data_IF_225003700631
#
_entry.id   IF_225003700631
#
_cell.length_a   1.000
_cell.length_b   1.000
_cell.length_c   1.000
_cell.angle_alpha   90.00
_cell.angle_beta   90.00
_cell.angle_gamma   90.00
#
_symmetry.space_group_name_H-M   'P 1'
#
loop_
_entity.id
_entity.type
_entity.pdbx_description
1 polymer ?
#
# COMPACT_ATOMS: atom_id res chain seq x y z
N UNK A 1 -0.78 -8.55 2.78
CA UNK A 1 0.70 -7.69 2.55
C UNK A 1 1.01 -7.69 0.93
N UNK A 2 0.43 -8.27 0.62
CA UNK A 2 0.59 -8.24 -1.53
C UNK A 2 0.11 -7.05 -2.00
N UNK A 3 -0.87 -6.15 -1.24
CA UNK A 3 -1.15 -4.84 -1.88
C UNK A 3 -0.40 -3.29 -1.47
N UNK A 4 0.63 -4.17 -0.15
CA UNK A 4 1.58 -3.18 0.11
C UNK A 4 2.54 -3.35 -0.50
N UNK A 5 3.16 -4.27 -0.75
CA UNK A 5 4.20 -4.72 -1.89
C UNK A 5 3.88 -3.95 -3.21
N UNK A 6 2.52 -4.20 -3.66
CA UNK A 6 2.35 -3.97 -5.50
C UNK A 6 2.62 -2.00 -5.10
N UNK A 7 2.13 -0.88 -3.82
CA UNK A 7 2.07 0.01 -4.15
C UNK A 7 3.40 0.60 -3.84
N UNK A 8 4.42 -0.11 -2.83
CA UNK A 8 6.02 0.50 -2.79
C UNK A 8 6.76 -0.08 -4.13
N UNK A 9 6.26 -0.80 -4.53
CA UNK A 9 6.67 -1.12 -6.03
C UNK A 9 6.50 -0.02 -7.09
N UNK A 10 5.42 0.30 -6.78
CA UNK A 10 4.69 1.43 -7.70
C UNK A 10 5.84 2.85 -7.83
N UNK A 11 6.12 3.15 -5.77
CA UNK A 11 6.87 4.10 -6.04
C UNK A 11 8.35 3.81 -6.30
N UNK A 12 8.89 2.86 -6.09
CA UNK A 12 10.44 2.46 -6.21
C UNK A 12 10.50 2.11 -7.85
N UNK A 13 9.69 1.99 -8.31
CA UNK A 13 9.88 1.87 -10.22
C UNK A 13 10.00 0.48 -10.29
N UNK A 14 9.87 -0.73 -9.50
CA UNK A 14 10.66 -1.76 -9.74
C UNK A 14 9.34 -2.98 -10.37
N UNK A 15 9.92 -2.95 -11.92
CA UNK A 15 9.10 -3.76 -13.04
C UNK A 15 9.06 -5.08 -12.96
N UNK A 16 9.82 -6.15 -11.46
CA UNK A 16 10.05 -7.54 -11.47
C UNK A 16 8.86 -7.41 -10.21
N UNK A 17 9.01 -6.72 -9.58
CA UNK A 17 7.91 -6.45 -8.12
C UNK A 17 6.41 -6.59 -9.14
N UNK A 18 6.21 -5.32 -9.60
CA UNK A 18 5.31 -5.06 -10.20
C UNK A 18 4.17 -6.06 -10.88
N UNK A 19 5.00 -7.08 -11.52
CA UNK A 19 4.72 -7.90 -12.47
C UNK A 19 4.44 -8.88 -11.28
N UNK A 20 5.50 -9.14 -10.28
CA UNK A 20 5.28 -10.58 -9.24
C UNK A 20 4.20 -10.18 -7.88
N UNK A 21 3.78 -8.76 -7.58
CA UNK A 21 2.91 -8.43 -6.57
C UNK A 21 1.16 -8.25 -7.61
N UNK A 22 1.57 -7.48 -8.63
CA UNK A 22 -0.16 -7.40 -9.22
C UNK A 22 -0.48 -9.34 -9.70
N UNK A 23 0.16 -10.06 -10.33
CA UNK A 23 -0.44 -11.38 -10.31
C UNK A 23 -0.80 -12.04 -9.33
N UNK A 24 0.16 -12.28 -7.75
CA UNK A 24 -0.76 -12.56 -6.89
C UNK A 24 -2.13 -12.33 -6.34
N UNK A 25 -1.54 -11.14 -6.32
CA UNK A 25 -3.51 -10.07 -5.87
C UNK A 25 -4.32 -10.83 -7.21
N UNK A 26 -3.99 -10.62 -7.95
CA UNK A 26 -4.97 -11.53 -9.12
C UNK A 26 -5.25 -12.82 -8.97
N UNK A 27 -4.51 -13.97 -8.97
CA UNK A 27 -4.31 -15.14 -8.26
C UNK A 27 -5.13 -15.09 -6.59
N UNK A 28 -5.16 -14.49 -5.89
CA UNK A 28 -5.49 -14.32 -4.54
C UNK A 28 -6.95 -13.43 -4.84
N UNK A 29 -7.70 -13.53 -6.14
CA UNK A 29 -8.98 -13.09 -6.23
C UNK A 29 -9.35 -12.03 -6.02
N UNK A 30 -8.54 -10.79 -5.43
CA UNK A 30 -8.68 -9.36 -5.38
C UNK A 30 -9.01 -8.76 -6.85
N UNK A 31 -10.56 -7.67 -6.25
CA UNK A 31 -11.63 -7.00 -7.62
C UNK A 31 -9.77 -6.14 -8.23
N UNK A 32 -10.31 -6.35 -9.47
CA UNK A 32 -9.58 -5.32 -10.50
C UNK A 32 -9.43 -4.33 -10.64
N UNK A 33 -10.91 -3.00 -9.45
CA UNK A 33 -11.04 -2.26 -9.67
C UNK A 33 -10.84 -1.61 -8.52
N UNK A 34 -10.03 -2.39 -7.57
CA UNK A 34 -9.34 -1.95 -6.46
C UNK A 34 -7.94 -2.05 -6.79
N UNK A 35 -7.61 -2.75 -7.49
CA UNK A 35 -5.91 -2.62 -8.44
C UNK A 35 -5.86 -1.28 -9.05
N UNK A 36 -7.03 -1.31 -9.84
CA UNK A 36 -6.55 0.32 -10.87
C UNK A 36 -6.99 1.32 -10.17
N UNK A 37 -7.49 0.90 -8.54
CA UNK A 37 -7.67 2.29 -7.75
C UNK A 37 -6.63 2.71 -7.00
N UNK A 38 -5.19 1.39 -6.86
CA UNK A 38 -4.26 1.75 -6.03
C UNK A 38 -3.20 3.08 -6.25
N UNK A 39 -2.84 3.10 -7.43
CA UNK A 39 -2.33 4.51 -7.68
C UNK A 39 -2.78 6.01 -6.70
N UNK A 40 -4.29 5.81 -6.40
CA UNK A 40 -5.11 6.96 -6.06
C UNK A 40 -5.80 6.33 -4.86
N UNK A 41 -5.22 5.67 -3.91
CA UNK A 41 -6.32 4.87 -2.87
C UNK A 41 -5.85 6.05 -1.80
N UNK A 42 -5.42 6.97 -1.60
CA UNK A 42 -6.25 8.05 -0.76
C UNK A 42 -7.36 8.43 -1.19
N UNK A 43 -7.69 9.07 -2.68
CA UNK A 43 -9.40 9.35 -2.58
C UNK A 43 -10.34 8.17 -3.24
N UNK A 44 -10.01 7.38 -2.89
CA UNK A 44 -10.76 5.77 -3.33
C UNK A 44 -11.75 5.52 -2.62
N UNK A 45 -12.71 5.09 -2.74
CA UNK A 45 -13.78 4.57 -1.39
C UNK A 45 -13.51 3.01 -1.36
N UNK A 46 -12.48 2.14 -2.04
CA UNK A 46 -12.00 0.55 -2.39
C UNK A 46 -11.41 -0.21 -0.97
N UNK A 47 -10.45 0.85 -0.43
CA UNK A 47 -10.01 0.84 0.76
C UNK A 47 -10.59 1.11 2.27
N UNK A 48 -10.00 -0.18 2.78
CA UNK A 48 -10.65 -0.13 4.43
C UNK A 48 -10.03 0.73 5.47
N UNK A 49 -9.84 1.44 6.69
CA UNK A 49 -9.46 2.34 7.55
C UNK A 49 -8.22 1.12 7.65
N UNK A 50 -8.18 -0.35 7.64
CA UNK A 50 -6.92 -0.76 8.02
C UNK A 50 -5.57 -0.94 6.96
N UNK A 51 -6.40 -1.03 5.36
CA UNK A 51 -5.88 -0.77 4.22
C UNK A 51 -4.97 0.83 4.20
N UNK A 52 -5.87 1.89 4.59
CA UNK A 52 -5.35 2.99 4.26
C UNK A 52 -4.55 3.21 5.41
N UNK A 53 -4.42 3.24 6.44
CA UNK A 53 -3.47 2.80 7.76
C UNK A 53 -1.97 2.29 6.75
N UNK A 54 -2.09 1.29 6.71
CA UNK A 54 -0.83 0.15 5.73
C UNK A 54 -0.59 0.95 5.04
N UNK A 55 -1.05 1.21 3.97
CA UNK A 55 -0.65 2.08 2.94
C UNK A 55 0.36 3.37 3.01
N UNK A 56 -0.64 4.55 4.17
CA UNK A 56 -0.17 5.43 4.72
C UNK A 56 1.64 5.23 5.31
N UNK A 57 1.18 4.59 6.31
CA UNK A 57 2.91 3.71 6.61
C UNK A 57 3.84 3.65 5.64
N UNK A 58 3.30 2.47 4.72
CA UNK A 58 4.41 1.76 3.54
C UNK A 58 5.14 2.85 2.77
N UNK A 59 4.35 4.25 2.33
CA UNK A 59 4.94 5.58 1.93
C UNK A 59 5.72 5.62 2.59
N UNK A 60 5.28 6.37 3.58
CA UNK A 60 6.11 7.12 4.80
C UNK A 60 7.22 6.03 4.80
N UNK A 61 7.61 4.97 5.12
CA UNK A 61 8.49 4.06 5.29
C UNK A 61 9.53 4.22 3.99
N UNK A 62 8.71 4.10 2.73
CA UNK A 62 9.19 3.88 1.54
C UNK A 62 10.33 5.14 0.76
N UNK A 63 9.45 6.62 1.59
CA UNK A 63 10.01 8.03 1.13
C UNK A 63 10.67 8.48 2.82
N UNK A 64 11.65 7.16 3.33
CA UNK A 64 12.02 7.55 5.11
C UNK A 64 13.20 8.94 4.80
N UNK A 65 13.76 9.09 3.78
CA UNK A 65 14.45 10.12 3.90
C UNK A 65 13.71 12.07 3.81
N UNK A 66 12.37 11.58 2.93
CA UNK A 66 11.92 12.55 3.58
C UNK A 66 11.30 12.84 4.87
N UNK A 67 10.16 11.87 4.70
CA UNK A 67 9.09 11.45 5.67
C UNK A 67 9.28 11.10 7.51
N UNK A 68 11.01 10.80 7.36
CA UNK A 68 11.34 10.40 8.75
C UNK A 68 10.36 9.37 9.56
N UNK A 69 9.36 9.21 9.13
CA UNK A 69 8.54 7.60 9.31
C UNK A 69 7.77 8.39 10.89
N UNK A 70 7.46 9.50 10.82
CA UNK A 70 7.21 10.24 12.16
C UNK A 70 6.61 9.21 12.53
N UNK A 71 5.61 9.18 14.03
CA UNK A 71 4.74 8.75 15.08
C UNK A 71 3.58 8.81 14.16
N UNK A 72 3.27 10.17 14.27
CA UNK A 72 1.44 10.77 13.70
C UNK A 72 1.49 9.64 12.32
N UNK A 73 2.00 9.09 11.47
CA UNK A 73 1.67 7.94 10.22
C UNK A 73 1.36 6.20 11.26
N UNK A 74 2.67 6.25 12.11
CA UNK A 74 1.96 4.79 12.57
C UNK A 74 1.35 4.58 13.53
N UNK A 75 0.82 5.28 14.61
CA UNK A 75 0.05 5.46 15.37
C UNK A 75 -1.06 4.77 15.23
N UNK A 76 -1.82 5.60 13.99
CA UNK A 76 -2.98 4.93 13.47
C UNK A 76 -3.27 3.27 13.24
N UNK A 77 -2.15 2.65 12.64
CA UNK A 77 -1.69 1.44 12.84
C UNK A 77 -1.81 0.60 13.76
N UNK A 78 -1.75 0.84 14.81
CA UNK A 78 -2.20 0.30 16.04
C UNK A 78 -3.33 -0.06 16.58
N UNK A 79 -4.24 1.14 15.81
CA UNK A 79 -5.84 0.62 15.88
C UNK A 79 -6.01 -0.96 15.02
N UNK A 80 -5.37 -1.26 14.26
CA UNK A 80 -5.78 -2.70 12.85
C UNK A 80 -5.02 -3.56 13.62
N UNK A 81 -3.58 -3.32 13.63
CA UNK A 81 -2.75 -4.39 13.57
C UNK A 81 -1.95 -4.95 15.12
N UNK A 82 -1.10 -5.44 15.56
CA UNK A 82 -0.87 -5.96 16.74
C UNK A 82 0.64 -6.83 15.90
#
# INVERSE_FOLDING_TARGET
>A
VELVYLRVSQINGCAFCLEKHSQALRKGGMAQSKLDALAGWRVSAHFTPAERAALAWAESVTDIAASHAEDEVYQPLREHFT
#
